data_IF_295125556256
#
_entry.id   IF_295125556256
#
_cell.length_a   1.000
_cell.length_b   1.000
_cell.length_c   1.000
_cell.angle_alpha   90.00
_cell.angle_beta   90.00
_cell.angle_gamma   90.00
#
_symmetry.space_group_name_H-M   'P 1'
#
loop_
_entity.id
_entity.type
_entity.pdbx_description
1 polymer ?
#
# COMPACT_ATOMS: atom_id res chain seq x y z
N UNK A 1 -4.17 11.87 -63.58
CA UNK A 1 -4.12 12.87 -62.79
C UNK A 1 -3.39 12.42 -61.25
N UNK A 2 -2.42 13.24 -60.80
CA UNK A 2 -1.68 12.71 -59.90
C UNK A 2 -1.97 13.67 -58.28
N UNK A 3 -2.92 12.38 -57.37
CA UNK A 3 -3.26 13.26 -56.12
C UNK A 3 -2.22 13.72 -55.56
N UNK A 4 -1.75 14.90 -55.65
CA UNK A 4 -0.91 15.40 -54.42
C UNK A 4 -1.11 15.30 -52.96
N UNK A 5 -0.55 14.75 -52.35
CA UNK A 5 -0.74 14.40 -50.81
C UNK A 5 -0.20 15.50 -50.27
N UNK A 6 -1.12 15.99 -49.45
CA UNK A 6 -1.32 17.41 -48.66
C UNK A 6 -0.72 16.97 -47.34
N UNK A 7 1.04 16.45 -47.29
CA UNK A 7 1.15 16.64 -46.17
C UNK A 7 1.00 17.48 -44.83
N UNK A 8 -0.01 17.59 -43.92
CA UNK A 8 0.01 18.71 -43.08
C UNK A 8 0.94 18.55 -41.52
N UNK A 9 1.96 19.82 -41.89
CA UNK A 9 2.67 19.50 -40.69
C UNK A 9 2.06 20.38 -39.55
N UNK A 10 2.35 19.69 -38.44
CA UNK A 10 1.66 20.13 -37.28
C UNK A 10 2.53 21.45 -36.80
N UNK A 11 1.73 22.52 -36.31
CA UNK A 11 2.51 23.70 -36.19
C UNK A 11 3.14 23.70 -34.59
N UNK A 12 4.17 24.96 -34.38
CA UNK A 12 4.64 24.81 -33.54
C UNK A 12 4.04 25.36 -32.20
N UNK A 13 2.91 26.35 -32.47
CA UNK A 13 1.93 26.55 -31.47
C UNK A 13 0.68 25.66 -31.39
N UNK A 14 0.50 25.10 -32.10
CA UNK A 14 -0.52 23.90 -31.92
C UNK A 14 -0.03 22.34 -30.87
N UNK A 15 1.51 22.49 -30.63
CA UNK A 15 2.53 21.59 -29.86
C UNK A 15 2.53 22.78 -28.36
N UNK A 16 2.47 23.54 -28.37
CA UNK A 16 2.50 24.50 -27.13
C UNK A 16 1.57 24.42 -26.27
N UNK A 17 0.11 24.82 -26.52
CA UNK A 17 -0.86 24.42 -26.02
C UNK A 17 -1.05 23.12 -25.42
N UNK A 18 -0.86 22.01 -26.15
CA UNK A 18 -1.05 20.74 -25.79
C UNK A 18 -0.06 20.75 -24.75
N UNK A 19 0.59 21.26 -24.63
CA UNK A 19 1.75 21.14 -23.96
C UNK A 19 1.45 21.30 -22.19
N UNK A 20 1.16 22.79 -22.42
CA UNK A 20 0.52 23.56 -21.38
C UNK A 20 -0.81 23.21 -20.80
N UNK A 21 -1.81 22.12 -21.19
CA UNK A 21 -2.87 21.84 -20.70
C UNK A 21 -2.43 20.52 -20.33
N UNK A 22 -1.66 20.32 -20.63
CA UNK A 22 -0.90 18.73 -20.24
C UNK A 22 0.22 19.22 -18.46
N UNK A 23 0.51 20.07 -18.55
CA UNK A 23 1.57 20.24 -17.53
C UNK A 23 0.52 21.15 -16.40
N UNK A 24 -0.70 21.66 -16.81
CA UNK A 24 -2.08 22.09 -16.31
C UNK A 24 -2.69 20.89 -15.34
N UNK A 25 -2.99 20.07 -16.14
CA UNK A 25 -3.83 18.60 -15.67
C UNK A 25 -2.44 17.57 -14.74
N UNK A 26 -1.57 17.56 -15.03
CA UNK A 26 -0.62 17.20 -14.35
C UNK A 26 -0.28 17.91 -12.81
N UNK A 27 -0.04 19.15 -12.85
CA UNK A 27 0.27 19.47 -11.38
C UNK A 27 -0.88 19.28 -10.53
N UNK A 28 -2.02 18.62 -10.82
CA UNK A 28 -3.39 17.99 -9.46
C UNK A 28 -3.79 16.90 -9.66
N UNK A 29 -3.15 16.57 -11.16
CA UNK A 29 -3.29 14.97 -10.73
C UNK A 29 -2.08 14.44 -10.06
N UNK A 30 -0.93 14.63 -10.07
CA UNK A 30 0.47 13.87 -9.17
C UNK A 30 0.48 13.83 -7.76
N UNK A 31 0.11 15.07 -6.84
CA UNK A 31 -0.25 14.99 -5.73
C UNK A 31 -1.23 14.50 -4.78
N UNK A 32 -2.26 13.99 -6.00
CA UNK A 32 -3.43 13.46 -5.57
C UNK A 32 -3.29 11.93 -5.63
N UNK A 33 -2.52 11.55 -6.63
CA UNK A 33 -2.44 9.82 -7.06
C UNK A 33 -0.87 9.58 -5.66
N UNK A 34 -0.45 10.40 -5.80
CA UNK A 34 0.81 10.25 -4.65
C UNK A 34 -0.41 9.64 -3.12
N UNK A 35 -0.82 10.84 -2.47
CA UNK A 35 -1.76 10.67 -1.47
C UNK A 35 -2.42 9.87 -1.57
N UNK A 36 -2.98 9.32 -2.49
CA UNK A 36 -3.49 8.06 -2.94
C UNK A 36 -2.72 6.77 -2.63
N UNK A 37 -1.65 6.95 -3.03
CA UNK A 37 -1.14 5.86 -3.15
C UNK A 37 -0.25 5.32 -1.54
N UNK A 38 -0.10 6.93 -1.01
CA UNK A 38 0.00 6.05 0.69
C UNK A 38 -0.69 5.85 1.68
N UNK A 39 -1.94 6.35 1.33
CA UNK A 39 -3.46 5.98 1.66
C UNK A 39 -3.60 4.87 1.94
N UNK A 40 -3.27 4.19 0.49
CA UNK A 40 -3.58 2.98 -0.04
C UNK A 40 -2.80 1.82 0.93
N UNK A 41 -1.47 2.20 1.01
CA UNK A 41 -0.48 1.65 2.27
C UNK A 41 -0.74 1.28 3.35
N UNK A 42 -1.28 2.79 3.89
CA UNK A 42 -1.76 2.66 5.22
C UNK A 42 -2.97 1.54 5.43
N UNK A 43 -3.93 1.79 4.48
CA UNK A 43 -4.81 0.60 4.98
C UNK A 43 -5.12 -0.89 4.41
N UNK A 44 -3.48 -1.02 3.63
CA UNK A 44 -3.25 -2.76 3.42
C UNK A 44 -2.29 -3.07 4.95
N UNK A 45 -1.51 -2.02 5.65
CA UNK A 45 -1.00 -2.38 6.78
C UNK A 45 -2.19 -2.08 8.10
N UNK A 46 -3.16 -1.77 7.99
CA UNK A 46 -4.26 -1.56 8.74
C UNK A 46 -5.23 -2.63 9.08
N UNK A 47 -5.33 -3.38 7.42
CA UNK A 47 -6.19 -4.95 7.34
C UNK A 47 -4.78 -5.65 7.20
N UNK A 48 -3.76 -5.58 7.44
CA UNK A 48 -2.52 -6.91 8.14
C UNK A 48 -2.74 -6.57 9.60
N UNK A 49 -2.51 -5.71 10.01
CA UNK A 49 -2.80 -5.99 11.53
C UNK A 49 -4.24 -6.32 12.50
N UNK A 50 -5.33 -6.28 11.17
CA UNK A 50 -6.41 -7.22 11.88
C UNK A 50 -6.25 -8.87 11.32
N UNK A 51 -5.50 -9.23 10.35
CA UNK A 51 -5.09 -10.61 9.70
C UNK A 51 -4.44 -11.01 11.30
N UNK A 52 -2.94 -10.41 11.67
CA UNK A 52 -2.31 -10.66 12.89
C UNK A 52 -2.93 -11.31 13.77
N UNK A 53 -4.08 -9.88 13.99
CA UNK A 53 -4.95 -10.00 15.56
C UNK A 53 -5.72 -11.45 15.46
N UNK A 54 -6.35 -11.46 14.47
CA UNK A 54 -7.11 -13.02 14.38
C UNK A 54 -6.38 -14.14 13.86
N UNK A 55 -4.98 -13.87 13.77
CA UNK A 55 -4.13 -15.36 14.03
C UNK A 55 -3.65 -15.38 15.11
N UNK A 56 -3.65 -14.42 15.85
CA UNK A 56 -3.55 -14.29 17.96
C UNK A 56 -4.48 -15.03 18.37
N UNK A 57 -6.10 -14.49 17.78
CA UNK A 57 -6.85 -15.88 18.84
C UNK A 57 -6.99 -17.16 18.16
N UNK A 58 -6.72 -17.30 16.98
CA UNK A 58 -6.76 -18.56 16.59
C UNK A 58 -5.59 -19.67 17.31
N UNK A 59 -4.46 -18.61 17.53
CA UNK A 59 -3.38 -19.74 18.17
C UNK A 59 -3.88 -20.00 19.75
N UNK A 60 -4.48 -18.95 20.33
CA UNK A 60 -4.92 -18.94 22.21
C UNK A 60 -6.59 -20.27 21.74
N UNK A 61 -7.32 -20.48 20.41
CA UNK A 61 -8.21 -20.88 20.64
C UNK A 61 -7.54 -22.59 20.51
N UNK A 62 -6.13 -22.96 19.90
CA UNK A 62 -5.74 -24.53 19.51
C UNK A 62 -4.79 -24.48 20.60
N UNK A 63 -3.92 -23.37 21.30
CA UNK A 63 -3.40 -23.89 22.43
C UNK A 63 -3.39 -23.28 24.23
N UNK A 64 -4.77 -22.73 24.06
CA UNK A 64 -5.57 -22.64 25.11
C UNK A 64 -5.09 -21.39 25.78
N UNK A 65 -3.76 -20.28 25.29
CA UNK A 65 -2.76 -19.72 25.59
C UNK A 65 -2.63 -18.25 24.64
N UNK A 66 -2.60 -17.18 24.63
CA UNK A 66 -1.95 -15.87 23.87
C UNK A 66 -0.12 -16.04 23.87
N UNK A 67 -0.35 -15.70 22.65
CA UNK A 67 1.16 -15.55 22.63
C UNK A 67 1.56 -14.72 22.97
N UNK A 68 3.26 -14.24 23.49
CA UNK A 68 4.11 -13.69 24.33
C UNK A 68 4.31 -12.43 23.22
N UNK A 69 4.51 -13.04 22.23
CA UNK A 69 5.25 -12.04 21.08
C UNK A 69 4.27 -12.55 19.84
N UNK A 70 4.53 -11.84 18.85
CA UNK A 70 3.78 -11.72 17.81
C UNK A 70 4.62 -12.55 16.80
N UNK A 71 6.52 -12.55 16.70
CA UNK A 71 7.15 -13.67 16.44
C UNK A 71 6.94 -15.05 16.41
N UNK A 72 5.92 -15.59 17.42
CA UNK A 72 5.65 -16.69 17.51
C UNK A 72 4.59 -17.30 16.86
N UNK A 73 3.52 -16.01 15.94
CA UNK A 73 2.47 -17.12 15.22
C UNK A 73 3.01 -16.30 13.96
N UNK A 74 4.19 -15.33 13.94
CA UNK A 74 4.85 -14.46 12.16
C UNK A 74 5.53 -15.80 11.72
N UNK A 75 5.77 -16.79 12.35
CA UNK A 75 6.96 -18.00 12.39
C UNK A 75 6.28 -18.88 11.84
N UNK A 76 5.01 -19.23 12.62
CA UNK A 76 4.73 -20.46 12.22
C UNK A 76 3.87 -20.66 10.89
N UNK A 77 4.04 -21.26 10.38
CA UNK A 77 4.16 -21.63 8.67
C UNK A 77 2.03 -22.23 8.88
N UNK A 78 1.82 -22.81 10.08
CA UNK A 78 0.44 -23.48 10.25
C UNK A 78 -0.85 -21.89 10.10
N UNK A 79 -0.26 -21.26 10.53
CA UNK A 79 -1.20 -19.43 10.48
C UNK A 79 -0.43 -18.76 9.00
N UNK A 80 0.47 -18.79 8.60
CA UNK A 80 0.92 -18.13 7.48
C UNK A 80 1.76 -18.91 6.69
N UNK A 81 1.23 -20.10 5.67
CA UNK A 81 1.65 -20.88 4.91
C UNK A 81 2.66 -19.94 4.02
N UNK A 82 2.28 -18.81 3.28
CA UNK A 82 2.86 -17.92 2.48
C UNK A 82 3.35 -17.06 3.17
N UNK A 83 3.65 -16.93 4.49
CA UNK A 83 4.55 -15.93 5.26
C UNK A 83 3.89 -15.08 5.63
N UNK A 84 4.09 -14.04 7.05
CA UNK A 84 3.41 -13.28 7.51
C UNK A 84 3.05 -11.92 6.68
N UNK A 85 1.90 -11.42 6.47
CA UNK A 85 2.13 -10.42 6.36
C UNK A 85 2.38 -9.06 6.34
N UNK A 86 3.31 -8.75 4.90
CA UNK A 86 4.39 -7.11 5.67
C UNK A 86 3.68 -5.98 5.33
N UNK A 87 4.11 -4.78 5.71
CA UNK A 87 3.67 -3.84 5.82
C UNK A 87 4.28 -3.19 4.62
N UNK A 88 3.27 -2.30 3.39
CA UNK A 88 4.60 -1.77 2.44
C UNK A 88 4.46 -0.32 2.89
N UNK A 89 4.33 -0.17 3.60
CA UNK A 89 5.20 1.57 3.82
C UNK A 89 6.33 0.84 4.20
N UNK A 90 7.42 1.98 3.56
CA UNK A 90 9.07 1.82 3.84
C UNK A 90 8.92 1.67 5.29
N UNK A 91 10.44 0.77 6.14
CA UNK A 91 10.90 0.72 7.08
C UNK A 91 9.39 0.38 8.29
N UNK A 92 8.41 0.15 7.93
CA UNK A 92 7.42 -0.38 9.07
C UNK A 92 7.27 -1.87 8.86
N UNK A 93 8.25 -2.10 10.32
CA UNK A 93 7.69 -3.43 11.01
C UNK A 93 6.60 -3.39 11.97
N UNK A 94 5.50 -4.77 12.33
CA UNK A 94 5.02 -4.80 13.73
C UNK A 94 5.71 -5.02 14.42
N UNK A 95 5.66 -4.10 15.79
CA UNK A 95 6.14 -4.24 16.73
C UNK A 95 5.81 -5.67 17.45
N UNK A 96 7.12 -6.17 17.81
CA UNK A 96 6.63 -7.85 18.48
C UNK A 96 6.25 -8.10 19.61
N UNK A 97 6.25 -6.99 20.31
CA UNK A 97 5.26 -6.42 21.88
C UNK A 97 3.59 -6.76 21.51
N UNK A 98 2.77 -7.51 21.87
CA UNK A 98 1.62 -7.00 22.12
C UNK A 98 0.97 -6.47 23.10
N UNK A 99 -0.02 -5.67 22.80
CA UNK A 99 -0.84 -4.68 24.61
C UNK A 99 -2.00 -5.60 24.40
N UNK A 100 -2.37 -5.79 25.52
CA UNK A 100 -3.36 -6.39 25.30
C UNK A 100 -3.82 -7.48 24.49
N UNK A 101 -3.38 -8.85 24.73
CA UNK A 101 -3.03 -10.01 23.36
C UNK A 101 -3.31 -9.35 21.91
N UNK A 102 -2.85 -7.96 21.66
CA UNK A 102 -3.30 -7.64 20.49
C UNK A 102 -2.08 -6.90 20.22
N UNK A 103 -1.82 -6.90 18.40
CA UNK A 103 -0.84 -6.13 17.58
C UNK A 103 -1.27 -4.74 17.58
N UNK A 104 -0.47 -3.69 18.25
CA UNK A 104 -0.85 -2.23 18.58
C UNK A 104 -0.90 -1.61 17.39
N UNK A 105 -1.65 -0.89 16.96
CA UNK A 105 -1.62 0.19 15.87
C UNK A 105 -1.05 1.09 16.26
N UNK A 106 -1.22 1.92 17.52
CA UNK A 106 -1.15 3.31 18.01
C UNK A 106 0.04 3.97 17.93
N UNK A 107 0.94 2.39 17.53
CA UNK A 107 2.58 3.29 17.50
C UNK A 107 3.03 3.36 15.89
N UNK A 108 1.69 2.95 15.28
CA UNK A 108 2.13 3.35 13.79
C UNK A 108 2.02 4.58 13.68
N UNK A 109 2.88 5.23 13.42
CA UNK A 109 3.01 6.77 12.88
C UNK A 109 2.69 6.86 11.67
N UNK A 110 1.69 7.62 10.82
CA UNK A 110 1.00 7.67 9.84
C UNK A 110 0.97 9.11 10.02
#
# INVERSE_FOLDING_TARGET
MKRQNLKKGVTLIELLIVVLILAALSAIAIPRISKSATNAKAKACATNVDVLNSAIELYNADNGEYPDKLSTITTDISLFPDGAPVCPIEDAEYPDTLVDNRVDTSDHNH
#
